data_IF_629697812879
#
_entry.id   IF_629697812879
#
_cell.length_a   1.000
_cell.length_b   1.000
_cell.length_c   1.000
_cell.angle_alpha   90.00
_cell.angle_beta   90.00
_cell.angle_gamma   90.00
#
_symmetry.space_group_name_H-M   'P 1'
#
loop_
_entity.id
_entity.type
_entity.pdbx_description
1 polymer ?
#
# COMPACT_ATOMS: atom_id res chain seq x y z
N UNK A 1 -21.19 56.37 -27.20
CA UNK A 1 -20.31 54.52 -27.11
C UNK A 1 -20.74 53.46 -26.16
N UNK A 2 -21.65 53.16 -26.58
CA UNK A 2 -22.21 51.90 -26.03
C UNK A 2 -21.17 50.49 -26.20
N UNK A 3 -20.76 49.52 -25.37
CA UNK A 3 -21.88 48.41 -24.91
C UNK A 3 -21.18 47.97 -23.73
N UNK A 4 -22.41 47.67 -22.70
CA UNK A 4 -22.16 46.52 -21.88
C UNK A 4 -23.10 45.42 -22.46
N UNK A 5 -23.28 44.17 -22.12
CA UNK A 5 -22.40 43.34 -21.52
C UNK A 5 -22.59 42.03 -21.89
N UNK A 6 -21.93 40.99 -21.13
CA UNK A 6 -22.10 39.79 -21.22
C UNK A 6 -21.11 38.62 -19.50
N UNK A 7 -22.10 38.69 -18.81
CA UNK A 7 -21.88 37.35 -18.23
C UNK A 7 -22.48 36.31 -18.47
N UNK A 8 -21.51 35.01 -19.02
CA UNK A 8 -21.60 33.66 -19.06
C UNK A 8 -22.08 33.00 -17.59
N UNK A 9 -23.82 33.56 -17.56
CA UNK A 9 -24.09 31.91 -16.79
C UNK A 9 -24.71 30.82 -17.75
N UNK A 10 -24.01 29.85 -17.17
CA UNK A 10 -24.30 28.50 -17.34
C UNK A 10 -24.94 27.35 -15.83
N UNK A 11 -25.60 28.21 -15.26
CA UNK A 11 -26.43 26.88 -14.60
C UNK A 11 -26.65 25.55 -15.59
N UNK A 12 -26.04 24.54 -15.32
CA UNK A 12 -27.13 23.45 -15.22
C UNK A 12 -27.64 22.40 -13.85
N UNK A 13 -28.66 23.15 -13.39
CA UNK A 13 -29.74 22.54 -12.41
C UNK A 13 -30.06 21.11 -12.18
N UNK A 14 -30.06 20.82 -11.52
CA UNK A 14 -30.98 19.43 -10.91
C UNK A 14 -31.65 18.24 -11.66
N UNK A 15 -31.17 16.82 -10.68
CA UNK A 15 -32.27 16.05 -10.35
C UNK A 15 -32.01 16.00 -9.08
N UNK A 16 -32.51 16.05 -8.16
CA UNK A 16 -33.22 15.50 -7.24
C UNK A 16 -34.84 14.63 -7.43
N UNK A 17 -34.27 13.10 -6.96
CA UNK A 17 -35.47 12.36 -6.34
C UNK A 17 -35.27 11.06 -6.91
N UNK A 18 -35.50 10.09 -5.85
CA UNK A 18 -35.30 8.56 -6.01
C UNK A 18 -34.69 7.98 -5.03
N UNK A 19 -35.46 7.52 -4.37
CA UNK A 19 -35.25 6.27 -3.28
C UNK A 19 -35.86 5.42 -3.97
N UNK A 20 -35.34 4.20 -4.42
CA UNK A 20 -35.25 2.85 -4.39
C UNK A 20 -34.41 1.80 -4.25
N UNK A 21 -34.47 0.65 -3.49
CA UNK A 21 -32.88 -0.16 -2.85
C UNK A 21 -32.09 -0.65 -4.56
N UNK A 22 -31.41 -0.46 -4.57
CA UNK A 22 -30.30 -1.15 -5.34
C UNK A 22 -28.97 -1.86 -4.53
N UNK A 23 -29.06 -3.22 -4.64
CA UNK A 23 -27.94 -3.81 -3.97
C UNK A 23 -27.10 -3.91 -4.37
N UNK A 24 -25.72 -2.88 -3.93
CA UNK A 24 -24.30 -2.75 -4.09
C UNK A 24 -23.56 -4.30 -4.24
N UNK A 25 -23.57 -4.77 -5.16
CA UNK A 25 -22.50 -5.74 -5.07
C UNK A 25 -21.08 -4.96 -5.80
N UNK A 26 -20.86 -5.07 -4.66
CA UNK A 26 -18.84 -4.63 -4.64
C UNK A 26 -18.57 -5.34 -5.72
N UNK A 27 -17.81 -4.29 -6.93
CA UNK A 27 -17.14 -4.26 -8.01
C UNK A 27 -15.82 -5.04 -7.02
N UNK A 28 -15.88 -5.78 -6.73
CA UNK A 28 -14.41 -6.89 -6.17
C UNK A 28 -13.39 -7.02 -7.83
N UNK A 29 -12.38 -6.00 -7.85
CA UNK A 29 -11.71 -6.70 -9.07
C UNK A 29 -10.53 -7.72 -8.70
N UNK A 30 -10.74 -8.51 -9.54
CA UNK A 30 -10.73 -10.00 -9.94
C UNK A 30 -9.07 -10.34 -9.35
N UNK A 31 -8.70 -10.45 -7.73
CA UNK A 31 -6.91 -11.03 -7.96
C UNK A 31 -6.98 -10.66 -6.56
N UNK A 32 -7.45 -10.29 -5.78
CA UNK A 32 -7.12 -9.97 -4.10
C UNK A 32 -6.92 -11.54 -3.76
N UNK A 33 -5.59 -11.73 -2.97
CA UNK A 33 -5.15 -12.76 -2.08
C UNK A 33 -5.87 -12.80 -0.73
N UNK A 34 -6.60 -13.49 -0.17
CA UNK A 34 -6.55 -13.43 1.11
C UNK A 34 -5.66 -14.26 2.10
N UNK A 35 -5.02 -13.41 2.30
CA UNK A 35 -3.44 -13.75 3.22
C UNK A 35 -4.45 -13.63 4.58
N UNK A 36 -4.07 -14.66 5.51
CA UNK A 36 -4.38 -13.78 6.85
C UNK A 36 -3.69 -12.78 7.54
N UNK A 37 -3.63 -11.80 6.76
CA UNK A 37 -3.24 -10.89 7.95
C UNK A 37 -4.36 -9.51 7.98
N UNK A 38 -3.72 -9.41 9.75
CA UNK A 38 -4.31 -8.33 10.42
C UNK A 38 -4.28 -6.93 9.75
N UNK A 39 -5.14 -6.57 9.57
CA UNK A 39 -5.65 -5.30 9.05
C UNK A 39 -5.07 -3.84 10.37
N UNK A 40 -4.18 -3.52 10.17
CA UNK A 40 -4.25 -2.36 11.41
C UNK A 40 -5.12 -1.21 11.18
N UNK A 41 -5.08 -0.39 11.93
CA UNK A 41 -6.39 0.58 12.29
C UNK A 41 -6.64 1.53 11.25
N UNK A 42 -7.37 2.64 11.68
CA UNK A 42 -7.35 3.84 10.19
C UNK A 42 -6.38 4.24 10.11
N UNK A 43 -6.41 4.90 8.80
CA UNK A 43 -4.93 5.20 7.98
C UNK A 43 -4.94 6.87 9.08
N UNK A 44 -3.35 7.22 8.50
CA UNK A 44 -3.22 8.44 8.83
C UNK A 44 -3.38 9.57 8.13
N UNK A 45 -3.65 10.38 8.59
CA UNK A 45 -3.83 11.67 7.40
C UNK A 45 -5.21 12.22 7.93
N UNK A 46 -5.87 13.06 6.63
CA UNK A 46 -7.03 13.37 6.60
C UNK A 46 -8.18 12.77 6.25
N UNK A 47 -9.34 13.08 6.81
CA UNK A 47 -10.45 12.86 5.77
C UNK A 47 -11.15 13.10 4.74
N UNK A 48 -10.44 13.67 4.24
CA UNK A 48 -10.62 14.36 2.40
C UNK A 48 -10.65 13.00 1.43
N UNK A 49 -10.60 13.54 0.44
CA UNK A 49 -10.52 12.53 -0.66
C UNK A 49 -11.30 11.61 -1.29
N UNK A 50 -11.34 10.48 -1.71
CA UNK A 50 -11.97 9.07 -2.07
C UNK A 50 -11.43 7.92 -1.15
N UNK A 51 -11.62 6.61 -0.76
CA UNK A 51 -11.09 5.82 -0.04
C UNK A 51 -10.31 4.96 -1.39
N UNK A 52 -9.45 4.24 -1.11
CA UNK A 52 -9.50 3.22 -2.07
C UNK A 52 -7.95 2.52 -0.64
N UNK A 53 -7.60 1.22 -1.43
CA UNK A 53 -7.83 -0.25 -0.71
C UNK A 53 -6.95 -1.06 -2.18
N UNK A 54 -5.28 -1.29 -2.51
CA UNK A 54 -4.95 -2.54 -3.13
C UNK A 54 -4.96 -3.57 -3.06
N UNK A 55 -5.26 -4.00 -1.50
CA UNK A 55 -5.04 -5.13 -1.31
C UNK A 55 -4.11 -5.49 -0.58
N UNK A 56 -4.29 -7.25 -0.46
CA UNK A 56 -2.99 -7.82 0.12
C UNK A 56 -2.32 -8.57 -1.04
N UNK A 57 -0.95 -8.69 -1.08
CA UNK A 57 -0.09 -9.11 -1.75
C UNK A 57 0.97 -9.97 -1.25
N UNK A 58 2.07 -10.55 -1.89
CA UNK A 58 3.32 -11.32 -1.35
C UNK A 58 3.89 -10.54 -0.57
N UNK A 59 4.37 -9.11 -1.33
CA UNK A 59 4.89 -8.38 -0.86
C UNK A 59 5.19 -7.31 -1.59
N UNK A 60 5.58 -6.01 -1.20
CA UNK A 60 6.43 -4.73 -1.93
C UNK A 60 7.03 -4.74 -2.78
N UNK A 61 7.42 -4.30 -4.15
CA UNK A 61 8.25 -4.72 -5.16
C UNK A 61 9.21 -3.38 -5.22
N UNK A 62 8.30 -2.58 -5.78
CA UNK A 62 8.53 -0.86 -6.14
C UNK A 62 7.53 -0.07 -5.20
N UNK A 63 8.03 1.09 -4.72
CA UNK A 63 7.13 2.36 -4.74
C UNK A 63 7.37 3.60 -5.73
N UNK A 64 7.47 4.59 -6.37
CA UNK A 64 6.92 5.44 -6.43
C UNK A 64 5.82 6.54 -6.00
N UNK A 65 6.62 7.61 -5.49
CA UNK A 65 6.16 8.86 -5.00
C UNK A 65 7.03 9.72 -5.86
N UNK A 66 5.39 10.69 -5.90
CA UNK A 66 5.34 12.11 -6.54
C UNK A 66 5.41 13.18 -5.32
N UNK A 67 6.23 13.98 -5.38
CA UNK A 67 6.27 14.88 -4.18
C UNK A 67 6.72 15.88 -4.26
N UNK A 68 5.84 17.63 -3.96
CA UNK A 68 6.89 19.05 -4.15
C UNK A 68 6.24 19.42 -2.51
N UNK A 69 5.59 19.92 -2.00
CA UNK A 69 5.49 20.51 -0.80
C UNK A 69 4.17 19.53 -0.08
N UNK A 70 3.66 18.86 -0.62
CA UNK A 70 3.27 17.42 -0.28
C UNK A 70 3.26 16.21 -0.85
N UNK A 71 2.42 15.01 -0.48
CA UNK A 71 2.39 14.22 -1.83
C UNK A 71 1.82 14.50 -2.49
N UNK A 72 1.92 14.01 -3.25
CA UNK A 72 0.93 14.49 -4.60
C UNK A 72 0.50 13.21 -5.28
N UNK A 73 0.83 11.95 -5.47
CA UNK A 73 0.33 11.09 -5.48
C UNK A 73 1.41 10.01 -4.84
N UNK A 74 1.00 8.40 -5.19
CA UNK A 74 1.78 7.23 -4.54
C UNK A 74 1.26 6.11 -5.38
N UNK A 75 2.30 5.31 -6.54
CA UNK A 75 1.48 4.24 -6.77
C UNK A 75 2.60 3.11 -6.60
N UNK A 76 2.77 1.78 -6.17
CA UNK A 76 3.26 0.97 -5.63
C UNK A 76 2.92 -0.74 -6.64
N UNK A 77 4.25 -0.94 -6.78
CA UNK A 77 3.72 -2.38 -7.42
C UNK A 77 4.62 -3.60 -6.50
N UNK A 78 3.65 -4.52 -6.67
CA UNK A 78 3.72 -5.74 -5.96
C UNK A 78 4.15 -7.16 -6.26
N UNK A 79 4.37 -7.95 -5.59
CA UNK A 79 4.47 -9.83 -6.07
C UNK A 79 3.12 -10.17 -5.68
N UNK A 80 2.75 -10.89 -7.16
CA UNK A 80 1.68 -11.51 -6.79
C UNK A 80 2.02 -13.10 -7.55
N UNK A 81 2.30 -14.03 -7.30
CA UNK A 81 2.63 -15.41 -6.96
C UNK A 81 4.14 -15.18 -7.67
N UNK A 82 5.21 -14.40 -7.72
CA UNK A 82 6.12 -14.15 -8.43
C UNK A 82 6.02 -12.92 -9.33
N UNK A 83 5.01 -12.70 -9.83
CA UNK A 83 5.25 -11.57 -11.12
C UNK A 83 4.75 -10.21 -10.14
N UNK A 84 5.35 -9.39 -11.53
CA UNK A 84 5.16 -8.16 -11.00
C UNK A 84 3.99 -7.74 -11.52
N UNK A 85 3.13 -6.87 -10.05
CA UNK A 85 1.76 -6.66 -10.27
C UNK A 85 1.95 -4.96 -10.35
N UNK A 86 1.18 -3.84 -11.29
CA UNK A 86 1.52 -2.37 -10.88
C UNK A 86 0.02 -2.33 -9.98
N UNK A 87 -0.54 -1.49 -8.65
CA UNK A 87 -1.02 -1.16 -8.37
C UNK A 87 -1.45 0.27 -9.18
N UNK A 88 -3.15 1.01 -8.41
CA UNK A 88 -3.27 1.91 -9.04
C UNK A 88 -2.49 3.44 -8.54
N UNK A 89 -2.60 4.28 -9.14
CA UNK A 89 -2.18 5.57 -8.87
C UNK A 89 -3.14 6.26 -7.69
N UNK A 90 -2.31 6.76 -6.58
CA UNK A 90 -3.32 7.19 -5.70
C UNK A 90 -3.12 8.57 -5.40
N UNK A 91 -3.95 9.65 -5.64
CA UNK A 91 -3.62 10.83 -5.71
C UNK A 91 -3.23 11.54 -7.19
N UNK A 92 -2.87 13.34 -7.11
CA UNK A 92 -2.37 14.19 -7.97
C UNK A 92 -3.52 13.72 -9.15
N UNK A 93 -4.85 13.83 -8.78
CA UNK A 93 -6.28 14.09 -9.49
C UNK A 93 -6.04 15.45 -10.05
N UNK A 94 -5.09 16.06 -10.45
CA UNK A 94 -5.26 17.75 -10.93
C UNK A 94 -5.17 17.62 -12.28
N UNK A 95 -6.16 18.49 -12.97
CA UNK A 95 -5.99 18.80 -14.59
C UNK A 95 -4.66 20.04 -15.05
N UNK A 96 -3.62 20.13 -13.90
CA UNK A 96 -2.71 21.08 -14.11
C UNK A 96 -1.61 20.32 -13.61
N UNK A 97 -0.78 20.26 -14.68
CA UNK A 97 1.15 19.91 -13.75
C UNK A 97 1.79 20.79 -13.29
N UNK A 98 2.28 20.53 -12.36
CA UNK A 98 2.87 20.69 -11.05
C UNK A 98 4.28 20.94 -11.66
N UNK A 99 5.51 21.46 -12.33
CA UNK A 99 6.84 21.63 -13.05
C UNK A 99 7.92 21.21 -11.64
N UNK A 100 7.15 21.72 -10.22
CA UNK A 100 8.25 21.36 -9.45
C UNK A 100 8.04 19.80 -8.47
N UNK A 101 7.01 19.15 -9.21
CA UNK A 101 7.31 17.88 -8.76
C UNK A 101 8.02 16.24 -8.98
N UNK A 102 8.71 16.05 -7.69
CA UNK A 102 9.69 15.27 -7.56
C UNK A 102 8.76 13.88 -7.66
N UNK A 103 9.75 12.98 -8.07
CA UNK A 103 9.29 12.12 -8.65
C UNK A 103 10.45 10.85 -8.59
N UNK A 104 10.03 10.15 -7.82
CA UNK A 104 11.19 9.03 -6.45
C UNK A 104 10.46 7.45 -7.03
N UNK A 105 11.14 6.71 -7.24
CA UNK A 105 11.13 5.45 -7.24
C UNK A 105 12.30 4.74 -6.34
N UNK A 106 11.64 3.66 -5.62
CA UNK A 106 12.10 3.24 -4.61
C UNK A 106 11.89 1.61 -5.72
N UNK A 107 13.17 0.81 -5.68
CA UNK A 107 12.66 -0.82 -5.82
C UNK A 107 14.09 -1.68 -4.69
N UNK A 108 13.07 -2.38 -4.46
CA UNK A 108 13.49 -3.23 -3.26
C UNK A 108 14.12 -4.38 -4.04
N UNK A 109 15.16 -5.03 -3.26
CA UNK A 109 15.81 -6.25 -3.68
C UNK A 109 15.18 -7.60 -2.64
N UNK A 110 13.53 -7.83 -3.54
CA UNK A 110 12.50 -8.69 -3.05
C UNK A 110 13.14 -10.23 -3.86
N UNK A 111 12.79 -11.44 -2.89
CA UNK A 111 12.20 -11.20 -1.85
C UNK A 111 12.86 -10.92 -0.34
N UNK A 112 14.78 -10.59 -0.57
CA UNK A 112 15.05 -10.41 0.81
C UNK A 112 15.13 -8.98 1.25
N UNK A 113 14.82 -8.51 0.92
CA UNK A 113 14.30 -6.81 1.10
C UNK A 113 12.93 -6.79 0.75
N UNK A 114 11.99 -6.33 2.16
CA UNK A 114 11.08 -5.98 2.60
C UNK A 114 10.56 -4.94 3.34
N UNK A 115 9.45 -3.94 3.01
CA UNK A 115 9.15 -2.73 4.19
C UNK A 115 8.55 -3.42 5.48
N UNK A 116 9.47 -2.53 6.78
CA UNK A 116 8.84 -2.44 7.69
C UNK A 116 7.94 -2.06 8.56
N UNK A 117 8.67 -0.62 7.80
CA UNK A 117 7.89 0.78 8.57
C UNK A 117 8.20 1.49 7.72
N UNK A 118 7.23 2.54 7.62
CA UNK A 118 6.86 3.49 7.11
C UNK A 118 6.41 4.95 8.41
N UNK A 119 7.09 5.62 7.96
CA UNK A 119 6.55 7.03 8.68
C UNK A 119 6.44 8.41 8.21
N UNK A 120 6.29 9.56 8.68
CA UNK A 120 5.86 10.38 7.84
C UNK A 120 4.85 12.34 8.92
N UNK A 121 4.26 13.29 8.28
CA UNK A 121 3.92 13.86 8.69
C UNK A 121 2.48 14.19 7.68
N UNK A 122 1.70 14.71 8.65
CA UNK A 122 0.58 15.15 7.94
C UNK A 122 -0.07 16.51 8.44
N UNK A 123 -0.42 16.80 7.83
CA UNK A 123 -1.16 18.77 8.35
C UNK A 123 -1.96 19.47 7.27
N UNK A 124 -2.67 19.69 7.97
CA UNK A 124 -3.98 21.01 7.12
C UNK A 124 -3.06 21.89 6.65
N UNK A 125 -3.40 22.00 5.80
CA UNK A 125 -2.67 22.68 3.94
C UNK A 125 -3.37 23.75 4.32
N UNK A 126 -3.17 25.17 4.64
CA UNK A 126 -3.62 26.52 4.85
C UNK A 126 -3.70 26.92 3.56
N UNK A 127 -2.54 26.63 1.88
CA UNK A 127 -2.42 26.95 0.49
C UNK A 127 -3.23 26.57 0.15
N UNK A 128 -4.40 25.23 0.37
CA UNK A 128 -5.69 25.04 -0.03
C UNK A 128 -6.89 25.42 0.37
N UNK A 129 -7.61 25.76 -0.12
CA UNK A 129 -9.35 25.60 0.02
C UNK A 129 -9.80 24.92 -0.74
N UNK A 130 -10.82 23.86 0.11
CA UNK A 130 -11.63 22.85 -0.39
C UNK A 130 -13.31 23.22 0.31
N UNK A 131 -13.80 23.58 -0.21
CA UNK A 131 -15.44 23.53 0.35
C UNK A 131 -15.53 24.07 1.67
N UNK A 132 -14.42 25.59 1.48
CA UNK A 132 -14.44 26.47 2.66
C UNK A 132 -13.85 25.98 3.99
N UNK A 133 -12.82 25.09 3.69
CA UNK A 133 -11.98 24.58 4.88
C UNK A 133 -10.65 24.27 4.02
N UNK A 134 -9.51 23.73 4.88
CA UNK A 134 -8.64 23.24 4.25
C UNK A 134 -8.14 21.69 4.65
N UNK A 135 -7.55 21.05 3.42
CA UNK A 135 -7.97 19.41 3.64
C UNK A 135 -6.36 19.34 4.64
N UNK A 136 -6.51 18.04 5.26
CA UNK A 136 -5.26 17.84 6.18
C UNK A 136 -4.85 16.76 4.93
N UNK A 137 -3.61 16.80 4.19
CA UNK A 137 -2.71 15.73 3.60
C UNK A 137 -1.85 15.40 4.11
N UNK A 138 -1.45 14.65 3.60
CA UNK A 138 0.18 13.65 3.74
C UNK A 138 1.09 14.48 3.44
N UNK A 139 2.25 15.46 4.20
CA UNK A 139 2.78 15.96 4.00
C UNK A 139 4.31 15.32 3.63
N UNK A 140 5.02 14.37 4.30
CA UNK A 140 5.79 13.55 3.98
C UNK A 140 5.42 11.88 4.07
N UNK A 141 6.41 11.22 3.25
CA UNK A 141 6.58 10.02 3.62
C UNK A 141 8.39 9.28 3.41
N UNK A 142 8.25 8.20 4.43
CA UNK A 142 9.81 7.83 4.27
C UNK A 142 9.30 6.04 4.72
N UNK A 143 9.93 5.88 4.18
CA UNK A 143 9.92 3.97 4.06
C UNK A 143 11.09 3.59 4.59
N UNK A 144 10.79 2.47 5.20
CA UNK A 144 12.05 1.49 6.38
C UNK A 144 11.86 -0.07 5.61
N UNK A 145 12.69 -0.15 5.27
CA UNK A 145 12.88 -1.80 5.16
C UNK A 145 13.70 -2.44 5.87
N UNK A 146 13.73 -3.53 5.76
CA UNK A 146 15.26 -4.51 6.34
C UNK A 146 16.00 -4.37 6.32
N UNK A 147 16.46 -3.39 5.68
CA UNK A 147 17.90 -3.58 5.20
C UNK A 147 18.32 -1.80 5.06
N UNK A 148 17.96 -1.23 4.68
CA UNK A 148 17.78 0.22 4.67
C UNK A 148 16.73 1.53 3.92
N UNK A 149 16.56 2.52 4.66
CA UNK A 149 16.02 3.93 4.82
C UNK A 149 16.20 4.71 3.30
N UNK A 150 14.38 4.76 3.32
CA UNK A 150 13.99 5.85 1.76
C UNK A 150 13.22 6.81 2.26
N UNK A 151 13.56 7.94 1.93
CA UNK A 151 13.05 9.29 2.05
C UNK A 151 13.74 10.54 2.92
N UNK A 152 13.56 11.36 3.63
CA UNK A 152 12.09 11.75 3.64
C UNK A 152 11.43 11.75 2.26
N UNK A 153 10.60 11.84 1.72
CA UNK A 153 10.23 12.40 0.23
C UNK A 153 9.20 13.64 1.03
N UNK A 154 8.85 14.31 0.12
CA UNK A 154 8.48 15.82 0.59
C UNK A 154 9.12 16.60 1.65
N UNK A 155 7.71 17.03 2.55
CA UNK A 155 8.24 17.87 3.76
C UNK A 155 7.84 17.37 5.32
N UNK A 156 9.03 17.28 6.22
CA UNK A 156 8.56 16.86 7.64
C UNK A 156 7.71 18.13 8.40
N UNK A 157 6.51 18.70 7.89
CA UNK A 157 6.21 19.24 8.73
C UNK A 157 4.50 19.02 9.42
N UNK A 158 3.87 19.55 10.37
CA UNK A 158 2.87 19.14 10.87
C UNK A 158 2.81 17.58 11.91
N UNK A 159 1.81 17.12 12.29
CA UNK A 159 1.46 15.87 12.82
C UNK A 159 2.50 14.80 12.38
N UNK A 160 3.60 14.28 13.19
CA UNK A 160 4.45 13.45 12.70
C UNK A 160 3.13 11.93 13.14
N UNK A 161 3.95 10.53 12.45
CA UNK A 161 3.35 9.34 12.40
C UNK A 161 4.08 8.39 12.29
N UNK A 162 3.87 6.94 12.49
CA UNK A 162 4.93 6.34 12.69
C UNK A 162 4.39 5.00 12.46
N UNK A 163 4.23 3.66 11.54
CA UNK A 163 3.91 2.63 11.47
C UNK A 163 5.05 1.61 11.24
N UNK A 164 5.08 0.74 12.41
CA UNK A 164 6.40 -0.33 12.57
C UNK A 164 5.45 -1.72 12.46
N UNK A 165 6.00 -2.58 11.86
CA UNK A 165 5.54 -4.18 11.89
C UNK A 165 6.27 -4.16 13.29
N UNK A 166 5.21 -5.23 13.28
CA UNK A 166 6.03 -6.16 14.64
C UNK A 166 6.96 -7.59 14.11
N UNK A 167 7.95 -8.14 15.23
CA UNK A 167 9.06 -9.02 14.26
C UNK A 167 8.55 -9.87 13.50
N UNK A 168 9.58 -10.15 12.57
CA UNK A 168 9.15 -10.87 11.54
C UNK A 168 7.36 -11.01 10.53
N UNK A 169 7.29 -9.65 10.61
CA UNK A 169 6.16 -9.01 10.08
C UNK A 169 6.58 -8.15 8.60
N UNK A 170 6.20 -7.94 7.85
CA UNK A 170 6.34 -6.75 6.55
C UNK A 170 5.04 -6.29 6.28
N UNK A 171 5.35 -5.54 5.40
CA UNK A 171 3.92 -4.18 4.76
C UNK A 171 3.63 -5.02 3.15
N UNK A 172 2.53 -5.00 3.06
CA UNK A 172 2.20 -5.93 1.77
C UNK A 172 1.31 -5.54 0.64
N UNK A 173 0.97 -4.42 1.32
CA UNK A 173 -0.61 -3.53 0.75
C UNK A 173 -0.48 -2.37 1.52
N UNK A 174 -1.01 -1.22 0.58
CA UNK A 174 -1.64 0.26 1.15
C UNK A 174 -3.22 0.20 0.80
N UNK A 175 -3.88 0.91 1.90
CA UNK A 175 -4.89 1.86 1.61
C UNK A 175 -4.88 2.90 1.96
N UNK A 176 -6.31 3.89 1.45
CA UNK A 176 -5.98 5.10 2.60
C UNK A 176 -7.12 5.91 1.52
N UNK A 177 -6.51 7.30 1.40
CA UNK A 177 -7.55 7.96 1.20
C UNK A 177 -6.86 9.08 0.02
N UNK A 178 -7.04 9.57 -1.38
CA UNK A 178 -6.94 10.74 -2.19
C UNK A 178 -7.73 11.58 -2.75
N UNK A 179 -7.12 12.86 -3.66
CA UNK A 179 -8.11 13.01 -4.02
C UNK A 179 -6.71 13.89 -5.26
N UNK A 180 -6.67 15.45 -5.04
CA UNK A 180 -5.51 16.22 -5.68
C UNK A 180 -4.36 15.50 -4.72
N UNK A 181 -4.29 15.06 -3.72
CA UNK A 181 -3.14 14.72 -3.17
C UNK A 181 -3.53 13.44 -2.37
N UNK A 182 -2.61 12.82 -2.03
CA UNK A 182 -2.61 11.72 -0.85
C UNK A 182 -2.80 12.48 0.55
N UNK A 183 -4.44 12.14 0.54
CA UNK A 183 -5.07 12.32 1.97
C UNK A 183 -4.37 11.81 3.16
N UNK A 184 -4.85 10.41 3.09
CA UNK A 184 -4.54 9.40 4.00
C UNK A 184 -3.39 8.09 3.61
N UNK A 185 -3.11 7.95 4.04
CA UNK A 185 -2.04 5.76 3.83
C UNK A 185 -2.44 5.11 4.99
N UNK A 186 -2.44 3.74 4.87
CA UNK A 186 -2.32 2.86 5.98
C UNK A 186 -1.70 1.55 5.15
N UNK A 187 -1.64 0.41 5.88
CA UNK A 187 -1.34 -0.86 5.57
C UNK A 187 -1.77 -1.53 5.55
N UNK A 188 -1.53 -2.69 4.98
CA UNK A 188 -1.19 -4.08 5.46
C UNK A 188 -0.32 -5.21 5.79
N UNK A 189 -0.68 -6.24 6.78
CA UNK A 189 0.54 -6.41 7.03
C UNK A 189 0.79 -8.17 6.97
N UNK A 190 1.74 -8.51 6.92
CA UNK A 190 1.69 -10.10 6.66
C UNK A 190 2.90 -10.94 7.27
N UNK A 191 3.05 -12.21 7.79
CA UNK A 191 4.20 -12.32 7.86
C UNK A 191 5.25 -12.33 6.83
N UNK A 192 6.37 -12.39 7.43
CA UNK A 192 7.46 -12.08 6.38
C UNK A 192 8.32 -13.37 5.87
N UNK A 193 8.64 -13.10 4.70
CA UNK A 193 9.23 -14.60 4.27
C UNK A 193 10.39 -15.21 5.30
N UNK A 194 10.32 -16.28 5.63
CA UNK A 194 11.39 -16.91 6.48
C UNK A 194 12.36 -17.22 5.83
N UNK A 195 13.19 -16.22 5.98
CA UNK A 195 14.89 -16.41 5.97
C UNK A 195 15.27 -18.01 5.10
N UNK A 196 15.14 -18.58 3.93
CA UNK A 196 15.77 -19.61 3.29
C UNK A 196 16.84 -19.92 3.04
N UNK A 197 17.17 -20.02 4.16
CA UNK A 197 19.07 -20.31 4.19
C UNK A 197 18.93 -21.26 3.56
N UNK A 198 17.64 -22.53 3.65
CA UNK A 198 17.36 -23.91 2.62
C UNK A 198 17.03 -23.38 1.21
N UNK A 199 16.42 -22.27 0.43
CA UNK A 199 16.19 -22.32 -0.75
C UNK A 199 17.13 -22.47 -1.21
N UNK A 200 18.81 -21.56 -1.40
CA UNK A 200 19.87 -22.08 -1.85
C UNK A 200 20.13 -23.09 -2.18
N UNK A 201 20.60 -23.95 -0.72
CA UNK A 201 20.75 -25.09 -0.27
C UNK A 201 20.03 -26.22 -1.01
N UNK A 202 18.26 -25.43 -0.69
CA UNK A 202 17.70 -26.21 -1.66
C UNK A 202 17.88 -26.21 -3.81
N UNK A 203 17.84 -25.33 -3.90
CA UNK A 203 18.11 -25.30 -5.21
C UNK A 203 19.73 -25.64 -5.74
N UNK A 204 20.42 -25.40 -4.97
CA UNK A 204 21.78 -26.55 -5.12
C UNK A 204 22.03 -28.01 -5.09
N UNK A 205 21.17 -28.40 -4.29
CA UNK A 205 20.76 -29.72 -4.27
C UNK A 205 19.78 -30.30 -5.18
N UNK A 206 19.33 -29.33 -5.72
CA UNK A 206 18.36 -29.81 -6.40
C UNK A 206 19.07 -30.08 -7.82
N UNK A 207 20.50 -29.44 -8.14
CA UNK A 207 21.08 -29.47 -9.21
C UNK A 207 21.83 -30.41 -8.89
N UNK A 208 22.49 -30.75 -8.23
CA UNK A 208 23.01 -31.53 -7.41
C UNK A 208 23.00 -33.65 -7.29
N UNK A 209 21.22 -33.45 -7.35
CA UNK A 209 20.37 -34.69 -7.12
C UNK A 209 19.65 -35.47 -8.07
N UNK A 210 19.45 -36.24 -8.75
CA UNK A 210 17.83 -36.48 -9.20
C UNK A 210 16.82 -36.61 -8.50
N UNK A 211 15.90 -35.76 -8.52
CA UNK A 211 14.78 -35.87 -7.89
C UNK A 211 14.43 -37.01 -7.32
N UNK A 212 14.77 -38.61 -7.31
CA UNK A 212 13.86 -39.29 -6.53
C UNK A 212 14.64 -39.70 -4.94
N UNK A 213 15.45 -38.85 -4.95
CA UNK A 213 16.17 -38.92 -3.75
C UNK A 213 16.09 -37.66 -2.89
N UNK A 214 16.23 -37.14 -3.61
CA UNK A 214 15.84 -35.28 -2.88
C UNK A 214 14.36 -35.66 -2.31
N UNK A 215 13.71 -36.20 -2.74
CA UNK A 215 12.37 -36.35 -1.63
C UNK A 215 12.23 -37.02 -1.03
N UNK A 216 13.08 -38.40 -0.67
CA UNK A 216 13.34 -38.85 0.25
C UNK A 216 13.76 -38.31 1.52
N UNK A 217 15.15 -37.40 1.23
CA UNK A 217 15.56 -36.50 2.58
C UNK A 217 14.63 -35.73 3.26
N UNK A 218 13.96 -34.71 2.45
CA UNK A 218 13.00 -33.84 2.92
C UNK A 218 11.69 -34.54 3.79
N UNK A 219 11.45 -36.26 3.59
CA UNK A 219 10.80 -36.80 4.33
C UNK A 219 11.15 -37.27 5.61
N UNK A 220 12.62 -37.09 5.64
CA UNK A 220 13.38 -37.77 6.93
C UNK A 220 13.60 -36.52 7.88
N UNK A 221 13.60 -35.23 7.42
CA UNK A 221 13.89 -33.92 7.67
C UNK A 221 12.74 -33.03 8.39
N UNK A 222 11.49 -33.34 8.39
CA UNK A 222 10.19 -32.95 8.60
C UNK A 222 10.33 -33.34 10.33
N UNK A 223 9.93 -32.65 11.21
CA UNK A 223 9.58 -32.62 12.25
C UNK A 223 8.16 -33.80 12.99
N UNK A 224 8.24 -34.94 13.30
CA UNK A 224 7.33 -35.92 13.54
C UNK A 224 6.42 -34.47 14.38
N UNK A 225 5.27 -34.42 13.99
CA UNK A 225 3.74 -34.37 14.31
C UNK A 225 3.83 -34.50 15.55
N UNK A 226 3.96 -34.46 16.72
CA UNK A 226 3.41 -34.72 18.01
C UNK A 226 1.97 -35.26 17.75
N UNK A 227 2.52 -36.71 18.19
CA UNK A 227 1.11 -37.94 18.16
C UNK A 227 0.41 -37.55 19.12
N UNK A 228 -1.08 -37.36 19.13
CA UNK A 228 -1.86 -36.77 20.11
C UNK A 228 -2.07 -38.21 20.76
N UNK A 229 -1.63 -38.40 22.05
CA UNK A 229 -2.26 -39.71 22.99
C UNK A 229 -3.33 -39.69 22.99
N UNK A 230 -4.17 -40.38 22.61
CA UNK A 230 -6.03 -40.90 22.93
C UNK A 230 -5.74 -41.74 23.95
N UNK A 231 -6.26 -41.60 25.24
CA UNK A 231 -5.88 -42.35 26.44
C UNK A 231 -7.14 -42.98 26.40
N UNK A 232 -6.57 -44.60 26.53
CA UNK A 232 -7.29 -45.92 26.69
C UNK A 232 -7.17 -46.12 28.27
N UNK A 233 -8.26 -46.01 28.86
CA UNK A 233 -9.34 -47.03 30.03
C UNK A 233 -8.01 -46.21 31.64
N UNK A 234 -9.25 -45.78 32.26
CA UNK A 234 -9.82 -47.02 33.06
C UNK A 234 -11.16 -47.32 33.37
#
# INVERSE_FOLDING_TARGET
>A
MFVTPTLSISCITCVQQGEEGGNNKGHESPGKIRLDGFVPGKPYGGTGGGPWDDGMYHGVREITVASDLCIESICVAYDKDGELVNGDKHGGDTSSVNPLVSFNKITLEYPDEFLVSVSGNYFEAPWIVCNGCNPVVIRSLKFESNRRTFGPFGIEVGTPFSFTVEDGGQIVGMKGRSGWYLDAIGFHIAHAPKRKLFRRVKESLKQLWPSKAYDFLIKITKPLSIVQCTGISM
#
